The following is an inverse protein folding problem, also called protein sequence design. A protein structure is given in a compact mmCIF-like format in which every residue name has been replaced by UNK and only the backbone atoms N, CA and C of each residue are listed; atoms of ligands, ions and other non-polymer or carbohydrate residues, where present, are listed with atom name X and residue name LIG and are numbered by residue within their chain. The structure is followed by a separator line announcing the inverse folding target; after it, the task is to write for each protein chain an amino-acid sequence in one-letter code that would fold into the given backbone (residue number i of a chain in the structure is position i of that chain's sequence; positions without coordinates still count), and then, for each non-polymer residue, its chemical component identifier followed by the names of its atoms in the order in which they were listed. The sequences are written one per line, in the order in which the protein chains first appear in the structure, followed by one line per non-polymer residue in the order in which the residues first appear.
data_IF_423623182207
#
_entry.id   IF_423623182207
#
_cell.length_a   1.000
_cell.length_b   1.000
_cell.length_c   1.000
_cell.angle_alpha   90.00
_cell.angle_beta   90.00
_cell.angle_gamma   90.00
#
_symmetry.space_group_name_H-M   'P 1'
#
loop_
_entity.id
_entity.type
_entity.pdbx_description
1 polymer ?
#
# COMPACT_ATOMS: atom_id res chain seq x y z
N UNK A 1 7.07 -19.32 0.26
CA UNK A 1 6.39 -18.89 1.26
C UNK A 1 6.50 -17.43 0.88
N UNK A 2 5.41 -16.65 0.68
CA UNK A 2 5.58 -14.76 0.70
C UNK A 2 6.26 -14.51 1.96
N UNK A 3 7.03 -13.58 1.64
CA UNK A 3 7.69 -12.77 2.87
C UNK A 3 6.71 -11.68 2.94
N UNK A 4 6.00 -11.64 4.42
CA UNK A 4 5.16 -10.06 4.93
C UNK A 4 5.86 -9.17 6.01
N UNK A 5 6.11 -8.24 5.91
CA UNK A 5 6.53 -7.09 6.68
C UNK A 5 5.69 -6.46 7.89
N UNK A 6 5.90 -6.87 8.95
CA UNK A 6 4.95 -6.36 9.96
C UNK A 6 5.71 -4.14 9.81
N UNK A 7 4.23 -4.43 9.54
CA UNK A 7 3.77 -2.52 9.63
C UNK A 7 4.59 -2.06 11.24
N UNK A 8 4.44 -2.46 12.11
CA UNK A 8 4.44 -2.31 13.36
C UNK A 8 5.72 -2.40 13.90
N UNK A 9 6.34 -1.74 14.97
CA UNK A 9 7.38 -2.41 15.51
C UNK A 9 7.48 -3.65 16.12
N UNK A 10 8.30 -4.62 16.66
CA UNK A 10 8.51 -5.82 17.85
C UNK A 10 8.13 -4.99 18.74
N UNK A 11 8.13 -3.77 19.53
CA UNK A 11 8.06 -3.40 20.45
C UNK A 11 6.07 -3.11 20.58
N UNK A 12 6.23 -2.27 19.48
CA UNK A 12 4.90 -2.13 19.19
C UNK A 12 3.69 -3.47 19.60
N UNK A 13 4.27 -4.67 18.71
CA UNK A 13 3.47 -5.84 18.85
C UNK A 13 3.74 -6.50 20.02
N UNK A 14 4.31 -6.31 21.04
CA UNK A 14 4.58 -6.64 22.30
C UNK A 14 3.60 -5.96 23.26
N UNK A 15 3.76 -4.61 23.02
CA UNK A 15 2.75 -3.83 24.35
C UNK A 15 1.21 -4.47 23.69
N UNK A 16 0.86 -4.64 22.87
CA UNK A 16 -0.43 -4.96 21.91
C UNK A 16 -0.52 -6.20 22.43
N UNK A 17 0.29 -7.49 22.69
CA UNK A 17 -0.07 -8.39 22.79
C UNK A 17 -0.09 -8.48 24.24
N UNK A 18 0.58 -7.62 25.16
CA UNK A 18 0.45 -8.00 26.57
C UNK A 18 -0.84 -6.99 26.60
N UNK A 19 -1.20 -6.30 26.53
CA UNK A 19 -2.75 -5.50 26.27
C UNK A 19 -4.04 -6.65 25.75
N UNK A 20 -3.84 -7.14 25.17
CA UNK A 20 -4.66 -8.17 24.63
C UNK A 20 -4.57 -9.39 25.35
N UNK A 21 -3.97 -10.36 26.37
CA UNK A 21 -3.21 -11.17 26.95
C UNK A 21 -2.24 -11.33 27.86
N UNK A 22 -3.12 -10.45 29.36
CA UNK A 22 -2.25 -9.96 30.05
C UNK A 22 -2.13 -10.95 31.32
N UNK A 23 -2.75 -11.96 31.03
CA UNK A 23 -2.64 -13.46 31.39
C UNK A 23 -1.60 -14.33 30.86
N UNK A 24 -0.79 -14.34 29.83
CA UNK A 24 -0.01 -14.80 29.18
C UNK A 24 1.67 -14.37 29.50
N UNK A 25 2.00 -14.98 30.66
CA UNK A 25 3.61 -14.40 30.74
C UNK A 25 5.00 -14.52 29.96
N UNK A 26 4.75 -13.74 28.71
CA UNK A 26 5.67 -14.03 28.01
C UNK A 26 6.56 -13.08 27.74
N UNK A 27 8.12 -12.93 27.78
CA UNK A 27 8.68 -12.50 28.02
C UNK A 27 9.33 -11.78 26.34
N UNK A 28 9.76 -10.60 26.11
CA UNK A 28 10.28 -10.09 24.76
C UNK A 28 10.88 -10.52 24.11
N UNK A 29 11.76 -11.23 24.84
CA UNK A 29 12.76 -11.95 23.90
C UNK A 29 12.20 -13.15 22.92
N UNK A 30 11.72 -14.32 23.73
CA UNK A 30 10.46 -15.44 23.72
C UNK A 30 9.90 -15.12 22.44
N UNK A 31 9.16 -14.11 22.81
CA UNK A 31 8.20 -13.12 21.83
C UNK A 31 8.40 -13.07 20.47
N UNK A 32 9.78 -12.37 20.15
CA UNK A 32 10.51 -11.89 19.14
C UNK A 32 10.73 -13.39 18.24
N UNK A 33 11.50 -13.97 19.37
CA UNK A 33 11.85 -15.94 18.67
C UNK A 33 10.60 -16.32 18.36
N UNK A 34 9.64 -16.47 18.46
CA UNK A 34 8.01 -16.96 18.00
C UNK A 34 7.84 -15.77 16.93
N UNK A 35 7.72 -14.94 16.69
CA UNK A 35 7.65 -14.54 14.89
C UNK A 35 7.59 -15.71 13.78
N UNK A 36 6.96 -15.74 13.32
CA UNK A 36 7.63 -16.79 11.99
C UNK A 36 8.53 -16.19 11.13
N UNK A 37 9.18 -17.04 10.79
CA UNK A 37 10.64 -16.68 9.97
C UNK A 37 10.00 -16.32 8.84
N UNK A 38 8.85 -16.18 7.89
CA UNK A 38 8.58 -15.14 6.87
C UNK A 38 8.34 -14.17 7.12
N UNK A 39 7.95 -13.54 8.44
CA UNK A 39 7.90 -12.25 8.61
C UNK A 39 8.62 -11.74 9.39
N UNK A 40 9.08 -10.53 8.39
CA UNK A 40 9.84 -9.65 8.19
C UNK A 40 9.95 -8.44 9.11
N UNK A 41 11.23 -7.94 10.17
CA UNK A 41 10.53 -6.56 10.95
C UNK A 41 10.45 -5.37 9.84
N UNK A 42 10.04 -4.21 10.36
CA UNK A 42 10.13 -2.66 9.93
C UNK A 42 11.56 -2.78 9.37
N UNK A 43 12.43 -3.06 9.91
CA UNK A 43 14.09 -2.82 9.88
C UNK A 43 14.83 -3.40 8.43
N UNK A 44 13.96 -4.16 7.99
CA UNK A 44 14.54 -4.79 6.72
C UNK A 44 13.60 -4.66 5.95
N UNK A 45 12.75 -3.78 5.85
CA UNK A 45 11.79 -3.38 4.51
C UNK A 45 11.94 -2.57 3.66
N UNK A 46 12.37 -2.51 2.45
CA UNK A 46 13.56 -2.01 1.58
C UNK A 46 12.71 -0.12 1.30
N UNK A 47 14.46 0.88 2.04
CA UNK A 47 13.42 2.23 2.38
C UNK A 47 13.01 2.47 1.28
N UNK A 48 13.15 2.25 0.23
CA UNK A 48 12.88 2.77 -1.33
C UNK A 48 11.22 2.42 -1.88
N UNK A 49 10.47 2.08 -0.89
CA UNK A 49 9.14 2.02 -1.75
C UNK A 49 8.66 2.39 -0.50
N UNK A 50 7.27 2.86 -0.89
CA UNK A 50 5.82 3.47 0.15
C UNK A 50 5.08 1.91 0.29
N UNK A 51 5.04 1.56 1.62
CA UNK A 51 4.29 0.59 2.56
C UNK A 51 3.24 1.13 3.33
N UNK A 52 2.74 2.41 2.90
CA UNK A 52 1.52 2.84 4.00
C UNK A 52 -0.12 1.90 3.35
N UNK A 53 -0.87 1.91 4.26
CA UNK A 53 -2.09 1.68 3.59
C UNK A 53 -2.46 1.74 2.81
N UNK A 54 -2.60 3.33 2.80
CA UNK A 54 -3.01 4.48 1.69
C UNK A 54 -2.57 3.82 0.10
N UNK A 55 -1.39 3.68 -0.21
CA UNK A 55 -0.67 3.39 -1.13
C UNK A 55 -0.76 1.77 -1.70
N UNK A 56 -1.04 1.03 -0.56
CA UNK A 56 -1.06 -0.21 -0.82
C UNK A 56 -3.09 -0.66 -1.23
N UNK A 57 -3.41 0.17 -0.15
CA UNK A 57 -5.01 0.03 -0.82
C UNK A 57 -5.80 0.08 -2.15
N UNK A 58 -4.99 1.69 -2.53
CA UNK A 58 -5.17 2.14 -3.81
C UNK A 58 -4.37 0.89 -5.09
N UNK A 59 -3.51 0.65 -5.02
CA UNK A 59 -2.85 -0.44 -5.84
C UNK A 59 -3.22 -2.00 -5.76
N UNK A 60 -4.03 -2.24 -4.40
CA UNK A 60 -4.70 -3.59 -4.55
C UNK A 60 -6.21 -3.77 -5.29
N UNK A 61 -6.79 -2.42 -5.00
CA UNK A 61 -7.98 -2.21 -6.22
C UNK A 61 -7.91 -1.98 -7.14
N UNK A 62 -6.49 -0.99 -7.71
CA UNK A 62 -6.12 -1.13 -8.98
C UNK A 62 -6.30 -2.13 -10.23
N UNK A 63 -5.37 -3.08 -9.01
CA UNK A 63 -4.98 -3.98 -9.14
C UNK A 63 -6.01 -5.51 -9.54
N UNK A 64 -7.01 -5.24 -8.73
CA UNK A 64 -8.00 -6.15 -8.66
C UNK A 64 -9.23 -5.74 -10.14
N UNK A 65 -9.07 -4.63 -10.12
CA UNK A 65 -10.32 -3.66 -11.55
C UNK A 65 -9.13 -3.90 -12.50
N UNK A 66 -8.14 -4.20 -12.78
CA UNK A 66 -7.46 -4.32 -14.21
C UNK A 66 -7.35 -6.02 -14.48
N UNK A 67 -7.51 -6.89 -13.51
CA UNK A 67 -7.99 -8.48 -13.60
C UNK A 67 -9.26 -8.22 -14.77
N UNK A 68 -10.04 -7.39 -14.74
CA UNK A 68 -11.65 -7.47 -15.37
C UNK A 68 -11.63 -6.72 -16.21
N UNK A 69 -10.71 -5.80 -16.49
CA UNK A 69 -10.51 -4.74 -17.91
C UNK A 69 -9.14 -3.99 -17.32
N UNK A 70 -8.75 -4.54 -18.57
CA UNK A 70 -7.11 -4.70 -19.18
C UNK A 70 -6.68 -3.93 -19.33
N UNK A 71 -7.39 -2.70 -19.64
CA UNK A 71 -7.04 -1.28 -19.88
C UNK A 71 -7.11 -0.36 -18.42
N UNK A 72 -7.24 -0.97 -17.69
CA UNK A 72 -7.33 0.16 -16.45
C UNK A 72 -5.85 -0.12 -16.03
N UNK A 73 -5.54 1.06 -15.04
CA UNK A 73 -4.13 1.07 -14.65
C UNK A 73 -4.13 0.18 -13.67
N UNK A 74 -2.64 -0.78 -13.70
CA UNK A 74 -2.64 -1.77 -12.54
C UNK A 74 -2.28 -1.12 -11.19
N UNK A 75 -1.49 0.03 -11.09
CA UNK A 75 -1.19 0.33 -9.84
C UNK A 75 -1.18 2.08 -9.83
N UNK A 76 -0.62 2.83 -8.82
CA UNK A 76 -1.11 4.37 -8.54
C UNK A 76 -0.33 5.59 -9.59
N UNK A 77 0.80 4.94 -10.10
CA UNK A 77 1.55 5.78 -10.85
C UNK A 77 1.26 5.56 -12.17
N UNK A 78 0.58 3.97 -12.85
CA UNK A 78 0.14 4.05 -14.40
C UNK A 78 -1.31 5.10 -14.24
N UNK A 79 -1.98 5.09 -13.18
CA UNK A 79 -3.41 6.07 -13.04
C UNK A 79 -2.76 7.75 -12.85
N UNK A 80 -1.73 7.65 -12.51
CA UNK A 80 -1.49 9.21 -12.12
C UNK A 80 -0.73 9.60 -13.52
N UNK A 81 0.15 9.03 -13.99
CA UNK A 81 0.52 8.99 -16.13
C UNK A 81 -1.14 9.18 -16.91
N UNK A 82 -2.31 8.52 -16.41
CA UNK A 82 -3.29 8.64 -17.28
C UNK A 82 -4.35 9.92 -16.71
N UNK A 83 -4.26 10.28 -16.32
CA UNK A 83 -5.29 11.45 -15.62
C UNK A 83 -4.26 13.09 -15.21
N UNK A 84 -2.63 12.48 -15.55
CA UNK A 84 -2.01 13.52 -15.83
C UNK A 84 -0.81 13.88 -16.90
N UNK A 85 -0.92 14.93 -17.70
CA UNK A 85 0.41 15.01 -18.69
C UNK A 85 1.57 15.15 -17.94
N UNK A 86 1.79 15.53 -16.54
CA UNK A 86 2.93 15.89 -15.89
C UNK A 86 2.51 16.05 -14.59
N UNK A 87 3.08 14.85 -13.92
CA UNK A 87 2.45 14.62 -11.97
C UNK A 87 3.81 15.17 -11.28
N UNK A 88 4.57 15.92 -11.98
CA UNK A 88 5.31 17.06 -10.88
C UNK A 88 4.61 18.23 -11.33
N UNK A 89 3.99 18.50 -11.90
CA UNK A 89 3.08 19.87 -11.98
C UNK A 89 1.78 19.92 -11.37
N UNK A 90 1.66 20.85 -10.78
CA UNK A 90 0.53 21.58 -9.42
C UNK A 90 -0.71 21.20 -10.23
N UNK A 91 -0.84 22.24 -11.53
CA UNK A 91 -1.68 22.08 -12.25
C UNK A 91 -2.84 21.30 -12.86
N UNK A 92 -1.57 20.25 -13.13
CA UNK A 92 -1.84 19.34 -13.85
C UNK A 92 -2.60 18.11 -12.52
N UNK A 93 -1.94 17.99 -11.48
CA UNK A 93 -2.63 17.35 -10.42
C UNK A 93 -3.85 17.79 -9.48
N UNK A 94 -3.35 19.29 -9.96
CA UNK A 94 -5.26 19.52 -9.56
C UNK A 94 -6.28 19.80 -10.56
N UNK A 95 -6.03 19.03 -11.40
CA UNK A 95 -7.48 18.70 -12.70
C UNK A 95 -7.18 20.30 -13.54
N UNK A 96 -6.48 21.42 -13.26
CA UNK A 96 -6.71 22.76 -13.84
C UNK A 96 -6.20 22.61 -15.38
N UNK A 97 -5.05 21.72 -15.60
CA UNK A 97 -4.52 22.13 -16.98
C UNK A 97 -5.42 21.72 -18.28
N UNK A 98 -5.04 22.41 -19.33
CA UNK A 98 -6.26 22.30 -20.62
C UNK A 98 -6.04 20.98 -21.45
N UNK A 99 -4.58 20.51 -21.25
CA UNK A 99 -4.04 19.40 -21.84
C UNK A 99 -4.91 18.13 -21.60
N UNK A 100 -5.53 17.73 -20.25
CA UNK A 100 -5.73 16.50 -19.30
C UNK A 100 -6.84 16.81 -18.40
N UNK A 101 -7.54 17.94 -18.64
CA UNK A 101 -8.69 18.51 -17.56
C UNK A 101 -9.86 17.57 -18.18
N UNK A 102 -9.76 17.31 -19.20
CA UNK A 102 -11.39 15.81 -20.14
C UNK A 102 -10.54 14.07 -19.78
N UNK A 103 -9.22 14.12 -19.02
CA UNK A 103 -8.53 12.62 -18.64
C UNK A 103 -9.47 12.39 -17.32
N UNK A 104 -10.40 11.67 -16.97
CA UNK A 104 -10.84 11.38 -15.82
C UNK A 104 -10.99 9.47 -16.03
N UNK A 105 -10.80 9.75 -14.69
CA UNK A 105 -10.83 7.74 -14.35
C UNK A 105 -12.39 7.07 -15.02
N UNK A 106 -13.67 8.00 -14.66
CA UNK A 106 -14.16 7.83 -14.73
C UNK A 106 -14.51 7.10 -16.20
N UNK A 107 -14.05 7.45 -17.25
CA UNK A 107 -13.74 7.12 -18.67
C UNK A 107 -13.30 6.14 -19.01
N UNK A 108 -12.33 5.14 -17.83
CA UNK A 108 -12.24 4.03 -17.99
C UNK A 108 -12.81 2.47 -17.58
N UNK A 109 -14.23 3.59 -16.54
CA UNK A 109 -15.18 2.28 -16.18
C UNK A 109 -15.94 2.11 -17.10
N UNK A 110 -16.18 2.28 -18.43
CA UNK A 110 -17.43 2.04 -19.62
C UNK A 110 -18.18 1.15 -19.65
N UNK A 111 -17.34 0.12 -19.56
CA UNK A 111 -17.81 -1.36 -19.87
C UNK A 111 -17.27 -2.35 -18.86
N UNK A 112 -17.82 -2.10 -17.49
CA UNK A 112 -18.00 -2.88 -16.30
C UNK A 112 -19.35 -3.23 -15.83
#
# INVERSE_FOLDING_TARGET
MQKRHLIMTINEAFEEFKLKYPEIAVKKSLFFSLRPKHVLPVSQMPHNVCVCKYHSNVNFLLESISKTNTAFPTNHKELLQYVSCNTLNETCMLGKCSQCSERQVSNLLVDC
#
